data_IF_316640430225
#
_entry.id   IF_316640430225
#
_cell.length_a   1.000
_cell.length_b   1.000
_cell.length_c   1.000
_cell.angle_alpha   90.00
_cell.angle_beta   90.00
_cell.angle_gamma   90.00
#
_symmetry.space_group_name_H-M   'P 1'
#
loop_
_entity.id
_entity.type
_entity.pdbx_description
1 polymer ?
#
# COMPACT_ATOMS: atom_id res chain seq x y z
N UNK A 1 -11.02 39.55 8.77
CA UNK A 1 -11.42 40.49 7.77
C UNK A 1 -11.14 39.24 6.69
N UNK A 2 -12.38 39.05 6.31
CA UNK A 2 -13.06 37.87 4.98
C UNK A 2 -12.30 37.17 4.32
N UNK A 3 -12.52 35.85 5.39
CA UNK A 3 -11.86 34.21 4.63
C UNK A 3 -13.01 34.22 3.13
N UNK A 4 -13.10 35.00 2.34
CA UNK A 4 -14.17 34.67 1.37
C UNK A 4 -13.27 35.23 -0.28
N UNK A 5 -12.45 34.90 -0.70
CA UNK A 5 -11.89 34.83 -2.48
C UNK A 5 -10.46 34.13 -1.80
N UNK A 6 -10.37 33.12 -1.96
CA UNK A 6 -9.24 32.13 -2.91
C UNK A 6 -9.59 30.98 -3.10
N UNK A 7 -10.60 30.14 -3.59
CA UNK A 7 -10.43 28.62 -3.89
C UNK A 7 -9.46 28.47 -4.86
N UNK A 8 -8.43 27.91 -4.34
CA UNK A 8 -7.35 27.81 -5.59
C UNK A 8 -7.82 26.98 -7.06
N UNK A 9 -7.33 26.99 -7.67
CA UNK A 9 -7.41 26.68 -9.10
C UNK A 9 -8.00 24.81 -9.00
N UNK A 10 -7.00 24.64 -8.41
CA UNK A 10 -7.08 23.41 -7.94
C UNK A 10 -7.90 22.69 -6.98
N UNK A 11 -8.25 23.30 -5.99
CA UNK A 11 -10.04 23.50 -5.40
C UNK A 11 -11.37 23.19 -6.29
N UNK A 12 -11.15 24.23 -7.06
CA UNK A 12 -12.30 24.08 -8.30
C UNK A 12 -12.36 22.80 -8.86
N UNK A 13 -11.11 22.53 -9.44
CA UNK A 13 -10.62 21.50 -10.60
C UNK A 13 -11.41 19.91 -9.69
N UNK A 14 -10.50 19.84 -8.44
CA UNK A 14 -10.98 18.87 -8.07
C UNK A 14 -12.51 18.59 -7.56
N UNK A 15 -13.18 19.46 -7.34
CA UNK A 15 -14.54 19.59 -6.77
C UNK A 15 -15.23 19.01 -8.11
N UNK A 16 -14.82 19.00 -9.66
CA UNK A 16 -15.71 18.83 -10.74
C UNK A 16 -15.06 17.14 -10.90
N UNK A 17 -14.08 17.02 -10.40
CA UNK A 17 -13.28 15.11 -11.17
C UNK A 17 -14.31 14.67 -9.72
N UNK A 18 -14.23 15.28 -8.64
CA UNK A 18 -14.72 14.49 -7.43
C UNK A 18 -16.63 13.95 -7.66
N UNK A 19 -16.95 15.18 -7.94
CA UNK A 19 -18.59 14.80 -8.68
C UNK A 19 -18.72 14.20 -10.15
N UNK A 20 -18.46 14.06 -10.66
CA UNK A 20 -18.05 13.30 -12.08
C UNK A 20 -17.91 11.70 -11.39
N UNK A 21 -16.79 11.49 -10.33
CA UNK A 21 -16.28 9.86 -9.85
C UNK A 21 -17.74 9.65 -9.09
N UNK A 22 -18.20 10.36 -8.28
CA UNK A 22 -19.38 10.30 -7.27
C UNK A 22 -20.64 9.32 -8.23
N UNK A 23 -20.94 10.34 -9.22
CA UNK A 23 -21.76 9.81 -10.49
C UNK A 23 -21.56 8.82 -10.91
N UNK A 24 -20.27 8.65 -11.53
CA UNK A 24 -19.91 6.88 -11.92
C UNK A 24 -20.05 5.74 -11.03
N UNK A 25 -19.58 6.17 -9.43
CA UNK A 25 -19.40 5.36 -9.17
C UNK A 25 -21.11 4.78 -8.44
N UNK A 26 -21.99 5.69 -8.29
CA UNK A 26 -23.70 5.54 -7.81
C UNK A 26 -24.09 5.05 -9.38
N UNK A 27 -23.50 5.10 -10.34
CA UNK A 27 -23.93 4.04 -11.66
C UNK A 27 -23.56 2.91 -11.73
N UNK A 28 -22.82 2.49 -10.91
CA UNK A 28 -21.81 1.30 -11.44
C UNK A 28 -22.47 0.32 -9.90
N UNK A 29 -23.09 1.26 -8.91
CA UNK A 29 -23.40 0.12 -7.58
C UNK A 29 -24.66 -0.35 -8.19
N UNK A 30 -25.28 -0.09 -9.50
CA UNK A 30 -26.68 -0.75 -9.93
C UNK A 30 -25.92 -1.82 -10.64
N UNK A 31 -24.73 -2.15 -11.01
CA UNK A 31 -24.50 -3.45 -11.58
C UNK A 31 -24.56 -4.78 -10.87
N UNK A 32 -24.79 -5.53 -10.94
CA UNK A 32 -24.71 -6.55 -9.70
C UNK A 32 -23.37 -7.34 -10.32
N UNK A 33 -22.91 -7.29 -10.93
CA UNK A 33 -21.27 -8.00 -10.90
C UNK A 33 -20.12 -7.16 -10.73
N UNK A 34 -20.35 -5.61 -10.57
CA UNK A 34 -19.35 -4.71 -9.83
C UNK A 34 -19.36 -5.10 -8.15
N UNK A 35 -20.85 -5.54 -7.33
CA UNK A 35 -20.94 -5.39 -5.93
C UNK A 35 -20.10 -6.55 -6.00
N UNK A 36 -20.22 -7.59 -6.52
CA UNK A 36 -20.06 -9.38 -6.27
C UNK A 36 -18.65 -9.34 -6.02
N UNK A 37 -17.85 -8.33 -7.32
CA UNK A 37 -16.62 -7.93 -6.68
C UNK A 37 -15.85 -7.42 -5.09
N UNK A 38 -16.52 -7.93 -4.17
CA UNK A 38 -16.01 -7.13 -3.21
C UNK A 38 -14.72 -7.42 -2.35
N UNK A 39 -13.71 -7.34 -3.26
CA UNK A 39 -12.23 -7.10 -3.25
C UNK A 39 -11.80 -5.76 -2.40
N UNK A 40 -10.89 -5.74 -1.45
CA UNK A 40 -10.57 -4.18 -0.93
C UNK A 40 -9.80 -3.05 -2.14
N UNK A 41 -8.63 -3.97 -2.66
CA UNK A 41 -8.06 -3.24 -3.61
C UNK A 41 -8.34 -3.15 -5.01
N UNK A 42 -9.25 -4.15 -5.79
CA UNK A 42 -9.78 -3.40 -6.81
C UNK A 42 -10.94 -3.88 -7.26
N UNK A 43 -11.74 -3.63 -6.17
CA UNK A 43 -13.13 -4.35 -5.29
C UNK A 43 -14.13 -3.20 -5.12
N UNK A 44 -15.53 -3.31 -4.47
CA UNK A 44 -16.52 -2.55 -4.10
C UNK A 44 -16.27 -2.12 -2.77
N UNK A 45 -15.57 -3.04 -2.10
CA UNK A 45 -14.84 -2.67 -0.61
C UNK A 45 -14.28 -1.25 -0.59
N UNK A 46 -13.15 -1.53 -1.30
CA UNK A 46 -12.83 0.03 -1.69
C UNK A 46 -12.73 1.32 -1.58
N UNK A 47 -14.16 0.83 -2.79
CA UNK A 47 -15.22 2.38 -3.02
C UNK A 47 -15.48 2.42 -1.62
N UNK A 48 -16.43 1.27 -0.89
CA UNK A 48 -17.26 1.49 0.48
C UNK A 48 -16.58 2.08 1.28
N UNK A 49 -14.96 1.81 1.57
CA UNK A 49 -14.02 2.71 2.12
C UNK A 49 -13.74 3.93 1.78
N UNK A 50 -13.78 4.02 0.54
CA UNK A 50 -13.91 5.73 0.05
C UNK A 50 -14.80 6.43 0.44
N UNK A 51 -16.13 6.13 0.30
CA UNK A 51 -17.09 7.21 0.74
C UNK A 51 -16.76 7.38 2.40
N UNK A 52 -16.58 6.02 3.52
CA UNK A 52 -16.27 6.56 4.56
C UNK A 52 -15.28 7.86 4.64
N UNK A 53 -14.22 7.34 4.30
CA UNK A 53 -13.31 8.23 4.87
C UNK A 53 -13.23 9.98 4.22
N UNK A 54 -14.54 9.59 2.97
CA UNK A 54 -14.46 11.30 2.76
C UNK A 54 -15.42 11.77 3.55
N UNK A 55 -16.73 11.26 4.84
CA UNK A 55 -17.39 11.79 5.34
C UNK A 55 -17.12 12.54 6.81
N UNK A 56 -15.54 13.24 6.48
CA UNK A 56 -15.24 13.95 7.15
C UNK A 56 -15.09 15.60 6.80
N UNK A 57 -14.70 15.26 5.07
CA UNK A 57 -14.79 16.62 4.38
C UNK A 57 -16.42 16.88 3.90
N UNK A 58 -17.19 15.47 3.70
CA UNK A 58 -17.75 15.60 2.81
C UNK A 58 -19.21 14.98 3.82
N UNK A 59 -19.70 15.47 5.04
CA UNK A 59 -20.59 14.67 5.70
C UNK A 59 -22.12 14.61 5.34
N UNK A 60 -22.56 15.14 4.14
CA UNK A 60 -23.90 14.71 3.39
C UNK A 60 -23.74 13.75 2.56
N UNK A 61 -22.75 12.55 1.99
CA UNK A 61 -22.65 11.35 1.99
C UNK A 61 -23.08 10.46 2.74
N UNK A 62 -23.05 10.89 4.49
CA UNK A 62 -23.48 9.51 5.14
C UNK A 62 -24.58 8.35 4.49
N UNK A 63 -25.38 9.02 4.45
CA UNK A 63 -26.66 7.77 3.85
C UNK A 63 -26.21 7.10 2.53
N UNK A 64 -25.26 7.85 1.63
CA UNK A 64 -24.72 6.93 0.58
C UNK A 64 -23.93 5.92 0.99
N UNK A 65 -23.04 6.37 1.88
CA UNK A 65 -21.99 5.41 2.50
C UNK A 65 -22.66 3.89 3.05
N UNK A 66 -23.65 4.55 4.07
CA UNK A 66 -23.89 3.13 4.52
C UNK A 66 -24.90 2.39 3.71
N UNK A 67 -25.99 2.39 2.54
CA UNK A 67 -26.06 1.86 1.79
C UNK A 67 -25.21 1.10 0.93
N UNK A 68 -23.82 1.71 0.54
CA UNK A 68 -22.82 1.08 -0.06
C UNK A 68 -22.38 -0.05 1.04
N UNK A 69 -22.35 0.18 1.99
CA UNK A 69 -22.12 -0.91 3.04
C UNK A 69 -22.88 -2.09 3.10
N UNK A 70 -24.33 -1.81 3.30
CA UNK A 70 -25.12 -2.68 3.09
C UNK A 70 -24.85 -3.83 1.68
N UNK A 71 -24.68 -3.07 0.57
CA UNK A 71 -25.04 -4.13 -0.98
C UNK A 71 -23.31 -4.93 -0.66
N UNK A 72 -22.43 -4.21 -0.31
CA UNK A 72 -21.21 -5.30 -0.07
C UNK A 72 -21.72 -6.40 0.67
N UNK A 73 -21.65 -5.94 2.28
CA UNK A 73 -22.58 -6.98 2.91
C UNK A 73 -23.50 -8.27 2.64
N UNK A 74 -24.48 -7.39 1.78
CA UNK A 74 -25.55 -8.59 1.59
C UNK A 74 -24.68 -9.44 0.24
N UNK A 75 -23.90 -8.66 -0.69
CA UNK A 75 -22.89 -9.22 -1.39
C UNK A 75 -22.04 -10.38 -1.27
N UNK A 76 -21.78 -10.50 0.21
CA UNK A 76 -20.60 -11.47 1.17
C UNK A 76 -21.38 -12.91 1.64
N UNK A 77 -22.84 -12.72 1.44
CA UNK A 77 -23.85 -13.76 1.94
C UNK A 77 -24.57 -14.17 0.66
N UNK A 78 -23.70 -13.63 -0.27
CA UNK A 78 -24.26 -14.91 -1.85
C UNK A 78 -22.95 -15.63 -1.88
N UNK A 79 -23.67 -16.12 -2.98
CA UNK A 79 -22.70 -17.69 -3.31
C UNK A 79 -21.44 -16.97 -4.51
N UNK A 80 -21.81 -15.83 -4.71
CA UNK A 80 -21.46 -15.65 -6.31
C UNK A 80 -20.36 -14.23 -5.66
N UNK A 81 -20.39 -13.66 -4.63
CA UNK A 81 -19.25 -12.93 -4.24
C UNK A 81 -17.49 -13.69 -4.30
N UNK A 82 -16.63 -13.10 -5.16
CA UNK A 82 -15.39 -13.45 -5.66
C UNK A 82 -14.79 -13.43 -4.31
N UNK A 83 -14.28 -12.19 -3.16
CA UNK A 83 -13.87 -12.20 -2.55
C UNK A 83 -14.37 -13.26 -1.27
N UNK A 84 -15.03 -13.87 -0.92
CA UNK A 84 -15.67 -14.77 0.07
C UNK A 84 -14.93 -16.24 -0.29
N UNK A 85 -14.26 -16.40 -1.41
CA UNK A 85 -13.07 -17.16 -2.21
C UNK A 85 -12.05 -17.41 -1.71
N UNK A 86 -11.62 -16.25 -1.15
CA UNK A 86 -10.20 -16.07 -0.73
C UNK A 86 -9.91 -15.38 0.11
N UNK A 87 -8.71 -15.83 1.21
CA UNK A 87 -8.37 -14.89 2.80
C UNK A 87 -7.63 -14.07 2.44
N UNK A 88 -6.76 -13.73 1.61
CA UNK A 88 -5.63 -12.64 1.01
C UNK A 88 -6.49 -10.92 1.98
N UNK A 89 -5.42 -10.27 1.77
CA UNK A 89 -5.70 -8.66 2.17
C UNK A 89 -5.95 -8.13 0.66
N UNK A 90 -5.37 -8.59 -0.15
CA UNK A 90 -5.82 -7.91 -1.69
C UNK A 90 -7.40 -8.37 -2.40
N UNK A 91 -7.66 -9.52 -2.14
CA UNK A 91 -8.98 -9.86 -2.81
C UNK A 91 -9.52 -11.28 -1.76
N UNK A 92 -9.09 -10.67 -0.55
CA UNK A 92 -10.01 -11.67 0.21
C UNK A 92 -10.75 -11.45 1.50
N UNK A 93 -11.25 -12.61 2.27
CA UNK A 93 -11.64 -11.74 3.70
C UNK A 93 -10.80 -11.01 4.20
N UNK A 94 -9.26 -10.97 4.61
CA UNK A 94 -8.97 -10.44 5.50
C UNK A 94 -9.22 -8.43 4.87
N UNK A 95 -9.16 -8.74 3.89
CA UNK A 95 -9.29 -7.06 3.20
C UNK A 95 -10.55 -6.56 3.54
N UNK A 96 -11.72 -7.52 3.69
CA UNK A 96 -13.28 -7.09 4.02
C UNK A 96 -13.35 -6.88 5.30
N UNK A 97 -12.92 -7.42 6.36
CA UNK A 97 -12.60 -7.60 8.02
C UNK A 97 -11.64 -6.74 8.31
N UNK A 98 -10.22 -6.10 7.47
CA UNK A 98 -9.93 -4.94 7.74
C UNK A 98 -10.72 -3.72 7.46
N UNK A 99 -11.32 -3.70 6.13
CA UNK A 99 -12.37 -2.52 6.40
C UNK A 99 -13.09 -2.35 7.66
N UNK A 100 -14.01 -3.72 7.80
CA UNK A 100 -14.86 -3.62 8.90
C UNK A 100 -14.05 -2.59 10.48
N UNK A 101 -13.03 -3.55 10.59
CA UNK A 101 -12.33 -3.25 12.02
C UNK A 101 -11.75 -1.45 12.12
N UNK A 102 -11.62 -0.81 10.29
CA UNK A 102 -11.36 0.48 10.43
C UNK A 102 -12.64 1.37 10.55
N UNK A 103 -13.64 0.61 10.42
CA UNK A 103 -14.96 1.66 10.37
C UNK A 103 -15.21 1.29 12.05
N UNK A 104 -15.01 0.43 12.23
CA UNK A 104 -15.12 0.39 14.19
C UNK A 104 -14.17 1.28 14.64
N UNK A 105 -13.13 1.24 14.31
CA UNK A 105 -12.20 1.49 15.12
C UNK A 105 -12.38 3.87 15.20
N UNK A 106 -12.74 3.69 13.74
CA UNK A 106 -13.40 5.50 13.25
C UNK A 106 -15.40 5.38 13.94
N UNK A 107 -15.52 4.89 14.77
CA UNK A 107 -16.45 5.12 15.13
C UNK A 107 -17.74 5.14 14.18
N UNK A 108 -17.57 4.34 12.98
CA UNK A 108 -18.84 4.61 11.75
C UNK A 108 -19.54 2.96 12.52
N UNK A 109 -19.36 1.99 12.79
CA UNK A 109 -19.72 0.66 13.12
C UNK A 109 -19.83 0.78 14.45
N UNK A 110 -20.77 -0.10 15.73
CA UNK A 110 -20.33 -0.45 16.89
C UNK A 110 -19.35 -1.80 17.02
N UNK A 111 -18.93 -1.58 18.36
CA UNK A 111 -18.01 -3.12 18.67
C UNK A 111 -18.51 -4.51 18.43
N UNK A 112 -19.96 -4.21 18.38
CA UNK A 112 -20.45 -5.76 18.50
C UNK A 112 -19.80 -6.39 16.88
N UNK A 113 -19.55 -5.51 16.30
CA UNK A 113 -19.40 -5.88 14.94
C UNK A 113 -17.97 -6.80 15.19
N UNK A 114 -16.85 -6.11 16.39
CA UNK A 114 -15.97 -6.86 15.75
C UNK A 114 -16.46 -8.86 16.74
N UNK A 115 -17.14 -9.08 17.64
CA UNK A 115 -17.52 -10.28 17.86
C UNK A 115 -17.64 -11.33 16.84
N UNK A 116 -18.21 -10.86 15.82
CA UNK A 116 -18.47 -11.85 14.65
C UNK A 116 -16.86 -11.81 13.68
N UNK A 117 -15.84 -10.77 14.08
CA UNK A 117 -14.98 -11.15 13.31
C UNK A 117 -13.79 -12.24 14.43
N UNK A 118 -13.92 -12.67 15.31
CA UNK A 118 -12.85 -13.39 15.91
C UNK A 118 -12.91 -14.57 15.40
N UNK A 119 -13.84 -15.99 14.88
CA UNK A 119 -14.24 -16.75 14.55
C UNK A 119 -13.10 -17.17 13.19
N UNK A 120 -13.42 -15.50 12.20
CA UNK A 120 -12.82 -15.55 10.78
C UNK A 120 -11.39 -15.46 11.38
N UNK A 121 -10.91 -14.86 12.50
CA UNK A 121 -9.35 -14.16 12.74
C UNK A 121 -8.78 -15.88 12.75
N UNK A 122 -9.54 -16.37 13.54
CA UNK A 122 -8.68 -18.03 13.55
C UNK A 122 -8.59 -18.68 12.22
N UNK A 123 -9.95 -18.53 11.32
CA UNK A 123 -9.74 -19.20 10.08
C UNK A 123 -8.94 -18.60 9.14
N UNK A 124 -8.50 -17.29 9.46
CA UNK A 124 -7.44 -16.39 8.68
C UNK A 124 -5.72 -16.82 9.68
N UNK A 125 -5.81 -17.05 10.90
CA UNK A 125 -4.79 -17.43 11.02
C UNK A 125 -4.35 -19.25 10.38
N UNK A 126 -5.41 -20.22 10.58
CA UNK A 126 -4.68 -21.00 10.39
C UNK A 126 -4.45 -21.22 8.60
N UNK A 127 -5.25 -20.31 7.64
CA UNK A 127 -4.20 -20.24 6.64
C UNK A 127 -3.39 -19.23 6.14
N UNK A 128 -2.90 -18.71 7.02
CA UNK A 128 -1.38 -17.83 7.21
C UNK A 128 -0.68 -18.74 7.09
N UNK A 129 -1.06 -19.65 8.09
CA UNK A 129 0.01 -20.78 8.51
C UNK A 129 0.34 -21.76 6.99
N UNK A 130 -0.75 -21.73 6.21
CA UNK A 130 -1.04 -23.06 5.22
C UNK A 130 -0.28 -22.09 4.29
N UNK A 131 -0.33 -20.65 4.36
CA UNK A 131 0.50 -20.18 2.84
C UNK A 131 1.92 -20.03 3.37
N UNK A 132 2.43 -20.13 4.89
CA UNK A 132 3.64 -19.93 4.99
C UNK A 132 4.38 -21.25 4.78
N UNK A 133 3.37 -22.46 4.55
CA UNK A 133 4.03 -23.76 4.35
C UNK A 133 4.14 -23.88 2.96
N UNK A 134 3.49 -23.52 1.93
CA UNK A 134 3.92 -22.82 0.69
C UNK A 134 4.89 -21.91 0.17
N UNK A 135 5.73 -21.45 1.46
CA UNK A 135 6.59 -20.32 1.10
C UNK A 135 5.72 -19.14 0.57
N UNK A 136 4.52 -18.92 0.39
CA UNK A 136 3.65 -17.69 0.34
C UNK A 136 3.65 -16.51 1.23
N UNK A 137 5.13 -16.06 1.12
CA UNK A 137 5.01 -14.81 2.07
C UNK A 137 4.60 -13.22 1.81
N UNK A 138 4.14 -13.21 0.50
CA UNK A 138 3.30 -11.97 -0.18
C UNK A 138 2.53 -11.15 0.17
N UNK A 139 2.69 -10.12 0.51
CA UNK A 139 1.96 -9.13 0.91
C UNK A 139 0.57 -8.65 0.44
N UNK A 140 0.15 -8.82 -0.89
CA UNK A 140 -0.64 -8.68 -0.94
C UNK A 140 -1.46 -10.08 -1.40
N UNK A 141 -1.17 -11.29 -1.42
CA UNK A 141 -1.67 -12.49 -2.03
C UNK A 141 -1.01 -13.44 -1.03
N UNK A 142 -0.45 -12.94 0.16
CA UNK A 142 0.51 -13.63 0.68
C UNK A 142 -0.22 -13.70 2.62
N UNK A 143 1.03 -14.60 3.35
CA UNK A 143 0.74 -14.58 4.76
C UNK A 143 1.35 -12.99 5.56
N UNK A 144 1.88 -12.44 4.41
CA UNK A 144 2.63 -11.03 5.16
C UNK A 144 1.11 -9.81 5.26
N UNK A 145 0.19 -10.33 4.34
CA UNK A 145 -1.13 -9.53 4.16
C UNK A 145 -1.93 -9.91 5.00
N UNK A 146 -2.08 -11.06 5.45
CA UNK A 146 -3.26 -11.55 6.52
C UNK A 146 -2.20 -11.45 7.89
N UNK A 147 -0.67 -11.54 7.56
CA UNK A 147 -0.57 -11.09 9.66
C UNK A 147 -0.59 -9.39 9.49
N UNK A 148 -0.52 -8.51 8.98
CA UNK A 148 -0.92 -7.45 8.69
C UNK A 148 -2.43 -7.06 9.46
N UNK A 149 -3.48 -7.81 8.92
CA UNK A 149 -4.68 -8.00 9.23
C UNK A 149 -4.93 -8.24 10.61
N UNK A 150 -4.83 -9.36 11.03
CA UNK A 150 -4.57 -10.11 12.48
C UNK A 150 -4.05 -9.13 13.34
N UNK A 151 -2.86 -8.27 12.84
CA UNK A 151 -2.40 -7.42 13.40
C UNK A 151 -3.15 -5.93 14.17
N UNK A 152 -4.51 -5.63 12.59
CA UNK A 152 -5.16 -4.77 13.36
C UNK A 152 -6.36 -4.94 14.38
N UNK A 153 -6.09 -6.52 14.13
CA UNK A 153 -7.40 -6.91 15.31
C UNK A 153 -6.84 -6.76 16.81
N UNK A 154 -7.09 -5.43 17.32
CA UNK A 154 -6.30 -4.53 18.52
C UNK A 154 -7.30 -5.70 19.91
N UNK A 155 -8.37 -5.54 19.06
CA UNK A 155 -9.75 -6.39 20.52
C UNK A 155 -9.57 -8.08 20.44
N UNK A 156 -8.94 -8.56 19.67
CA UNK A 156 -8.71 -10.06 19.46
C UNK A 156 -7.74 -10.58 20.60
N UNK A 157 -8.22 -11.17 21.57
CA UNK A 157 -7.42 -11.75 23.47
C UNK A 157 -6.95 -13.24 22.35
N UNK A 158 -6.80 -13.10 20.95
CA UNK A 158 -5.57 -14.33 20.55
C UNK A 158 -4.76 -13.52 19.98
N UNK A 159 -4.33 -12.13 19.18
CA UNK A 159 -3.95 -11.25 18.22
C UNK A 159 -2.39 -11.42 18.75
N UNK A 160 -1.84 -11.35 19.89
CA UNK A 160 -0.58 -11.62 20.20
C UNK A 160 0.36 -13.12 20.25
N UNK A 161 -0.43 -14.06 20.07
CA UNK A 161 -0.61 -15.74 20.51
C UNK A 161 -0.72 -15.84 19.07
N UNK A 162 -0.97 -15.68 18.03
CA UNK A 162 -1.33 -15.87 16.33
C UNK A 162 0.07 -15.04 15.87
N UNK A 163 -0.19 -14.10 16.29
CA UNK A 163 1.06 -13.60 15.62
C UNK A 163 2.42 -13.94 16.20
N UNK A 164 2.84 -14.25 17.49
CA UNK A 164 3.98 -15.12 17.95
C UNK A 164 4.00 -16.29 17.08
N UNK A 165 3.14 -16.99 16.53
CA UNK A 165 3.03 -18.56 16.38
C UNK A 165 3.21 -18.41 14.41
N UNK A 166 2.94 -17.30 13.86
CA UNK A 166 3.25 -16.85 12.53
C UNK A 166 4.58 -16.22 12.17
N UNK A 167 5.17 -15.40 13.34
CA UNK A 167 5.97 -14.90 13.19
C UNK A 167 7.34 -16.00 13.33
N UNK A 168 7.10 -16.81 14.46
CA UNK A 168 7.87 -18.26 14.70
C UNK A 168 8.48 -19.16 13.07
N UNK A 169 7.04 -19.60 12.68
CA UNK A 169 7.00 -19.58 10.86
C UNK A 169 7.52 -19.31 10.08
N UNK A 170 7.30 -17.54 10.17
CA UNK A 170 7.85 -16.82 8.60
C UNK A 170 9.38 -16.94 9.30
N UNK A 171 9.97 -16.59 10.24
CA UNK A 171 11.54 -17.11 10.51
C UNK A 171 12.39 -18.24 10.12
N UNK A 172 11.54 -19.46 10.15
CA UNK A 172 12.00 -21.06 9.55
C UNK A 172 12.12 -20.98 8.17
N UNK A 173 11.48 -19.96 7.37
CA UNK A 173 11.44 -19.87 5.74
C UNK A 173 12.50 -18.86 5.57
N UNK A 174 13.49 -17.83 6.27
CA UNK A 174 14.31 -17.19 6.55
C UNK A 174 15.77 -17.90 5.68
N UNK A 175 16.02 -17.34 4.58
CA UNK A 175 17.34 -17.68 3.80
C UNK A 175 18.49 -16.62 4.39
N UNK A 176 19.61 -17.04 5.00
CA UNK A 176 20.25 -16.06 5.95
C UNK A 176 22.19 -16.43 5.59
N UNK A 177 22.65 -15.96 5.02
CA UNK A 177 24.08 -16.01 4.76
C UNK A 177 24.97 -14.16 4.90
N UNK A 178 25.81 -14.57 4.34
CA UNK A 178 27.04 -13.01 4.99
C UNK A 178 26.26 -12.03 4.34
N UNK A 179 25.65 -11.83 3.50
CA UNK A 179 24.82 -10.70 2.51
C UNK A 179 23.67 -10.59 3.33
N UNK A 180 22.93 -11.00 4.53
CA UNK A 180 21.45 -10.72 5.81
C UNK A 180 20.61 -12.06 5.08
N UNK A 181 19.79 -11.28 5.72
CA UNK A 181 18.66 -12.20 5.69
C UNK A 181 17.63 -11.76 4.65
N UNK A 182 16.87 -12.74 4.01
CA UNK A 182 15.78 -12.50 3.02
C UNK A 182 14.80 -13.93 2.92
N UNK A 183 13.29 -13.24 2.46
CA UNK A 183 12.38 -14.25 2.58
C UNK A 183 12.02 -14.85 1.36
N UNK A 184 11.89 -16.08 0.78
CA UNK A 184 11.09 -16.49 -0.76
C UNK A 184 9.54 -16.46 -0.68
N UNK A 185 9.88 -16.16 -2.10
CA UNK A 185 7.67 -15.97 -2.15
C UNK A 185 7.36 -16.75 -3.29
N UNK A 186 6.62 -17.68 -2.79
CA UNK A 186 5.92 -18.48 -4.18
C UNK A 186 5.19 -17.70 -5.33
N UNK A 187 4.75 -16.69 -4.48
CA UNK A 187 3.39 -15.90 -5.77
C UNK A 187 4.59 -15.40 -6.31
N UNK A 188 5.96 -14.68 -6.41
CA UNK A 188 6.65 -13.80 -7.46
C UNK A 188 7.43 -15.23 -8.35
N UNK A 189 7.76 -16.66 -7.48
CA UNK A 189 8.42 -17.77 -8.37
C UNK A 189 7.15 -18.10 -9.63
N UNK A 190 5.89 -17.77 -8.97
CA UNK A 190 4.82 -18.48 -10.11
C UNK A 190 3.97 -17.27 -10.94
N UNK A 191 4.45 -15.90 -10.62
CA UNK A 191 3.52 -14.98 -11.39
C UNK A 191 4.82 -14.48 -12.59
N UNK A 192 6.02 -14.10 -11.84
CA UNK A 192 7.13 -13.64 -12.63
C UNK A 192 7.93 -14.72 -13.14
N UNK A 193 7.78 -16.11 -13.08
CA UNK A 193 8.74 -17.23 -14.06
C UNK A 193 10.36 -16.78 -13.34
N UNK A 194 10.58 -16.76 -12.02
CA UNK A 194 11.81 -16.56 -11.52
C UNK A 194 12.07 -16.87 -10.54
N UNK A 195 13.01 -17.28 -9.63
CA UNK A 195 13.33 -17.49 -8.21
C UNK A 195 14.54 -16.26 -8.19
N UNK A 196 14.81 -15.25 -8.82
CA UNK A 196 15.25 -14.07 -7.93
C UNK A 196 14.54 -13.73 -6.45
N UNK A 197 15.36 -12.99 -6.17
CA UNK A 197 14.56 -12.23 -4.22
C UNK A 197 13.91 -10.96 -5.38
N UNK A 198 12.69 -10.85 -4.53
CA UNK A 198 12.06 -9.54 -5.16
C UNK A 198 12.23 -8.75 -4.15
N UNK A 199 12.80 -7.14 -4.25
CA UNK A 199 12.76 -6.54 -3.30
C UNK A 199 11.67 -5.19 -3.35
N UNK A 200 10.80 -5.12 -4.08
CA UNK A 200 9.46 -4.56 -4.02
C UNK A 200 8.61 -4.77 -2.88
N UNK A 201 7.64 -3.37 -2.55
CA UNK A 201 6.65 -3.47 -1.12
C UNK A 201 5.27 -4.36 -2.00
N UNK A 202 5.35 -4.51 -2.80
CA UNK A 202 3.64 -5.38 -2.97
C UNK A 202 4.17 -6.87 -3.25
N UNK A 203 5.18 -7.13 -3.86
CA UNK A 203 5.62 -8.76 -3.51
C UNK A 203 6.93 -9.00 -3.25
N UNK A 204 7.40 -7.88 -2.30
CA UNK A 204 8.90 -8.57 -2.28
C UNK A 204 9.40 -8.36 -0.51
N UNK A 205 10.37 -8.24 -0.10
CA UNK A 205 10.82 -8.58 1.03
C UNK A 205 10.97 -7.08 1.49
N UNK A 206 10.59 -6.28 0.81
CA UNK A 206 10.34 -4.57 1.62
C UNK A 206 8.71 -4.45 2.03
N UNK A 207 8.11 -5.09 1.39
CA UNK A 207 6.55 -5.29 2.17
C UNK A 207 6.43 -5.97 2.92
N UNK A 208 7.18 -7.30 3.12
CA UNK A 208 7.08 -8.51 4.39
C UNK A 208 7.96 -7.73 5.67
N UNK A 209 9.49 -6.98 5.33
CA UNK A 209 10.06 -6.41 6.24
C UNK A 209 8.86 -5.11 7.06
N UNK A 210 8.09 -4.31 6.24
CA UNK A 210 7.48 -3.40 7.04
C UNK A 210 6.46 -4.21 7.50
N UNK A 211 5.60 -5.24 7.27
CA UNK A 211 4.81 -5.94 8.37
C UNK A 211 5.33 -6.04 9.35
N UNK A 212 7.10 -6.89 9.27
CA UNK A 212 7.38 -7.28 10.24
C UNK A 212 7.76 -5.79 11.38
N UNK A 213 8.36 -4.85 10.62
CA UNK A 213 8.00 -3.91 11.67
C UNK A 213 7.18 -3.35 12.29
N UNK A 214 6.07 -2.84 11.47
CA UNK A 214 4.93 -3.10 12.25
C UNK A 214 4.42 -3.94 13.28
N UNK A 215 4.53 -5.33 13.68
CA UNK A 215 4.20 -6.21 14.17
C UNK A 215 5.67 -5.94 15.46
N UNK A 216 6.49 -5.61 15.64
CA UNK A 216 7.81 -5.32 16.58
C UNK A 216 7.32 -3.76 17.13
N UNK A 217 6.81 -2.92 16.48
CA UNK A 217 6.34 -1.44 17.17
C UNK A 217 5.44 -1.89 17.49
N UNK A 218 4.22 -3.08 17.59
CA UNK A 218 3.70 -3.09 18.52
C UNK A 218 3.61 -3.92 19.47
N UNK A 219 5.15 -4.13 19.81
CA UNK A 219 5.66 -4.64 21.21
C UNK A 219 5.40 -6.55 21.13
N UNK A 220 5.07 -7.19 20.02
CA UNK A 220 4.86 -8.47 19.07
C UNK A 220 6.30 -8.84 19.21
N UNK A 221 6.80 -10.12 19.63
CA UNK A 221 7.63 -10.61 19.06
C UNK A 221 9.39 -9.54 18.98
N UNK A 222 9.48 -8.90 19.85
CA UNK A 222 10.68 -7.22 19.38
C UNK A 222 12.08 -8.17 19.39
N UNK A 223 12.00 -8.87 20.13
CA UNK A 223 14.02 -9.44 19.92
C UNK A 223 14.31 -10.12 18.89
N UNK A 224 13.57 -10.85 18.75
CA UNK A 224 13.30 -12.02 17.59
C UNK A 224 13.46 -11.06 16.04
N UNK A 225 12.03 -10.75 16.09
CA UNK A 225 11.55 -9.03 14.73
C UNK A 225 12.94 -8.00 14.72
N UNK A 226 13.20 -7.49 15.83
CA UNK A 226 14.08 -6.74 15.51
C UNK A 226 15.70 -7.22 14.90
N UNK A 227 16.03 -8.49 15.60
CA UNK A 227 17.54 -9.33 15.04
C UNK A 227 16.78 -9.54 13.40
N UNK A 228 15.96 -10.20 12.98
CA UNK A 228 15.86 -10.43 11.59
C UNK A 228 15.48 -9.84 10.48
N UNK A 229 14.82 -8.41 11.10
CA UNK A 229 14.40 -6.87 10.56
C UNK A 229 16.26 -6.20 9.99
N UNK A 230 16.95 -6.33 11.22
CA UNK A 230 18.15 -5.81 11.00
C UNK A 230 18.87 -6.29 9.89
N UNK A 231 19.14 -7.80 9.99
CA UNK A 231 19.72 -8.72 9.25
C UNK A 231 19.08 -8.57 7.79
N UNK A 232 17.69 -8.46 7.67
CA UNK A 232 17.00 -7.64 6.34
C UNK A 232 17.62 -6.77 5.48
N UNK A 233 17.61 -5.74 6.52
CA UNK A 233 18.38 -4.06 6.45
C UNK A 233 19.58 -4.41 5.58
N UNK A 234 20.75 -5.31 6.34
CA UNK A 234 21.90 -5.86 5.67
C UNK A 234 21.73 -6.06 4.45
N UNK A 235 21.23 -7.03 3.94
CA UNK A 235 21.08 -7.72 2.64
C UNK A 235 20.41 -6.45 1.43
N UNK A 236 19.57 -5.47 1.95
CA UNK A 236 19.07 -4.30 1.15
C UNK A 236 20.33 -3.73 0.84
N UNK A 237 21.25 -3.08 1.88
CA UNK A 237 22.33 -2.68 2.05
C UNK A 237 23.63 -3.04 1.45
N UNK A 238 23.88 -4.77 1.42
CA UNK A 238 24.43 -5.49 0.21
C UNK A 238 24.92 -5.08 -0.77
N UNK A 239 23.41 -4.69 -1.45
CA UNK A 239 23.05 -4.20 -2.89
C UNK A 239 22.70 -2.88 -2.80
N UNK A 240 22.93 -1.81 -2.17
CA UNK A 240 22.87 -0.28 -2.09
C UNK A 240 24.05 0.19 -3.30
N UNK A 241 23.67 0.77 -4.23
CA UNK A 241 23.90 1.90 -4.83
C UNK A 241 23.79 3.06 -5.14
N UNK A 242 24.61 4.22 -4.87
CA UNK A 242 24.42 5.22 -4.39
C UNK A 242 23.96 6.10 -6.10
N UNK A 243 22.96 6.29 -6.46
CA UNK A 243 22.37 7.20 -7.32
C UNK A 243 23.22 8.38 -7.55
N UNK A 244 23.61 8.31 -9.34
CA UNK A 244 23.88 9.53 -9.83
C UNK A 244 23.22 10.62 -10.23
N UNK A 245 23.89 12.04 -10.82
CA UNK A 245 22.68 12.60 -11.69
C UNK A 245 23.40 12.13 -13.38
N UNK A 246 24.07 11.52 -13.55
CA UNK A 246 24.67 10.94 -14.76
C UNK A 246 24.11 9.57 -15.02
N UNK A 247 24.11 8.93 -14.03
CA UNK A 247 23.42 7.52 -14.06
C UNK A 247 22.00 7.43 -13.37
N UNK A 248 20.89 7.47 -13.98
CA UNK A 248 19.36 7.70 -13.17
C UNK A 248 18.74 6.27 -13.00
N UNK A 249 19.84 5.12 -12.28
CA UNK A 249 19.16 4.03 -11.98
C UNK A 249 18.49 4.59 -10.27
N UNK A 250 17.79 3.35 -10.28
CA UNK A 250 17.63 3.35 -8.36
C UNK A 250 18.80 2.69 -7.83
N UNK A 251 18.47 3.18 -6.17
CA UNK A 251 20.05 3.12 -5.34
C UNK A 251 19.67 1.63 -4.76
N UNK A 252 18.62 1.39 -4.75
CA UNK A 252 18.35 -0.95 -4.46
C UNK A 252 17.56 -1.35 -6.33
N UNK A 253 17.87 -2.45 -5.95
CA UNK A 253 17.88 -3.30 -7.49
C UNK A 253 15.85 -3.65 -6.94
N UNK A 254 15.53 -3.79 -8.12
CA UNK A 254 14.03 -3.99 -8.09
C UNK A 254 13.76 -6.07 -7.99
N UNK A 255 14.89 -6.36 -8.46
CA UNK A 255 15.25 -8.14 -8.02
C UNK A 255 16.31 -8.13 -8.11
N UNK A 256 16.87 -9.03 -7.67
CA UNK A 256 18.30 -9.92 -7.15
C UNK A 256 18.15 -11.76 -7.52
N UNK A 257 18.82 -11.43 -8.81
CA UNK A 257 19.75 -12.64 -8.97
C UNK A 257 21.05 -12.97 -7.77
N UNK A 258 20.93 -13.88 -7.52
CA UNK A 258 22.02 -14.26 -6.43
C UNK A 258 23.14 -14.62 -6.89
N UNK A 259 22.95 -15.42 -8.01
CA UNK A 259 23.72 -15.80 -8.94
C UNK A 259 24.77 -15.13 -9.63
N UNK A 260 24.72 -13.78 -9.75
CA UNK A 260 24.74 -12.82 -10.13
C UNK A 260 25.94 -11.64 -9.74
N UNK A 261 26.73 -11.03 -9.91
CA UNK A 261 27.77 -9.98 -9.25
C UNK A 261 26.88 -8.68 -8.88
N UNK A 262 27.14 -7.66 -7.98
CA UNK A 262 26.66 -6.21 -7.78
C UNK A 262 26.60 -5.75 -9.14
N UNK A 263 28.17 -5.83 -9.54
CA UNK A 263 27.69 -5.24 -11.30
C UNK A 263 27.43 -5.83 -12.15
N UNK A 264 26.75 -6.71 -12.38
CA UNK A 264 26.31 -7.39 -13.23
C UNK A 264 24.66 -7.23 -13.06
N UNK A 265 24.21 -7.30 -11.92
CA UNK A 265 22.94 -6.77 -11.62
C UNK A 265 22.97 -5.54 -12.80
N UNK A 266 23.57 -4.14 -12.14
CA UNK A 266 23.76 -2.43 -12.59
C UNK A 266 23.88 -2.79 -13.81
N UNK A 267 24.30 -3.56 -14.87
CA UNK A 267 24.64 -3.77 -16.13
C UNK A 267 23.15 -4.09 -16.69
N UNK A 268 22.62 -5.18 -15.79
CA UNK A 268 21.87 -6.32 -16.20
C UNK A 268 20.00 -5.80 -16.22
N UNK A 269 19.84 -4.79 -15.86
CA UNK A 269 18.70 -3.74 -15.99
C UNK A 269 17.43 -4.59 -14.29
N UNK A 270 18.66 -4.92 -13.40
CA UNK A 270 17.69 -5.00 -12.12
C UNK A 270 17.84 -3.87 -11.27
N UNK A 271 18.23 -3.11 -11.79
CA UNK A 271 18.30 -1.34 -11.29
C UNK A 271 17.70 -0.90 -12.24
N UNK A 272 16.59 -0.27 -11.96
CA UNK A 272 15.74 0.72 -12.81
C UNK A 272 15.03 2.08 -11.95
N UNK A 273 14.96 2.91 -13.56
CA UNK A 273 14.10 3.92 -13.10
C UNK A 273 12.49 3.58 -12.27
N UNK A 274 12.22 3.62 -11.09
CA UNK A 274 10.64 2.89 -10.95
C UNK A 274 10.83 3.82 -9.55
N UNK A 275 9.42 4.52 -9.55
CA UNK A 275 8.87 5.48 -8.18
C UNK A 275 7.37 5.26 -8.39
N UNK A 276 7.02 3.40 -8.24
CA UNK A 276 5.61 3.07 -8.02
C UNK A 276 5.76 3.26 -6.45
N UNK A 277 4.77 2.72 -6.41
CA UNK A 277 4.71 2.19 -4.52
C UNK A 277 4.64 0.33 -4.45
N UNK A 278 4.58 0.10 -5.49
CA UNK A 278 4.61 -1.49 -5.49
C UNK A 278 6.44 -1.55 -5.48
N UNK A 279 7.11 -0.29 -6.50
CA UNK A 279 8.82 -1.41 -6.80
C UNK A 279 9.48 0.10 -6.85
N UNK A 280 10.51 0.18 -5.99
CA UNK A 280 11.55 0.81 -6.54
C UNK A 280 12.31 1.69 -4.90
N UNK A 281 13.01 2.77 -5.33
CA UNK A 281 13.32 3.18 -3.78
C UNK A 281 12.81 3.55 -3.08
N UNK A 282 11.27 4.23 -3.12
CA UNK A 282 10.56 4.94 -2.19
C UNK A 282 10.11 4.23 -0.71
N UNK A 283 9.67 2.61 -1.20
CA UNK A 283 9.24 1.89 -0.31
C UNK A 283 10.79 1.42 0.60
N UNK A 284 12.00 1.37 -0.31
CA UNK A 284 13.01 1.14 1.03
C UNK A 284 13.61 2.51 1.68
N UNK A 285 13.61 3.56 0.94
CA UNK A 285 13.76 5.00 1.55
C UNK A 285 12.55 4.45 2.96
N UNK A 286 11.27 4.17 2.76
CA UNK A 286 10.51 4.18 3.78
C UNK A 286 11.08 3.60 4.93
N UNK A 287 11.10 2.11 4.32
CA UNK A 287 11.63 1.16 5.58
C UNK A 287 12.73 1.75 6.49
N UNK A 288 13.88 2.33 5.84
CA UNK A 288 15.46 2.53 6.24
C UNK A 288 14.43 3.79 7.35
N UNK A 289 13.95 4.77 7.37
CA UNK A 289 13.69 5.42 8.11
C UNK A 289 12.41 5.20 9.34
N UNK A 290 11.94 4.34 8.85
CA UNK A 290 10.88 3.50 9.92
C UNK A 290 12.11 3.17 10.82
N UNK A 291 12.97 2.51 10.42
CA UNK A 291 13.92 1.24 10.77
C UNK A 291 14.52 2.19 11.61
N UNK A 292 14.82 3.58 11.36
CA UNK A 292 15.76 4.03 12.29
C UNK A 292 15.67 4.91 13.63
N UNK A 293 13.77 5.35 13.52
CA UNK A 293 13.11 5.17 14.52
C UNK A 293 13.14 3.87 15.93
N UNK A 294 12.35 2.86 15.00
CA UNK A 294 12.34 1.44 16.01
C UNK A 294 13.58 0.91 16.20
N UNK A 295 15.00 1.25 15.90
CA UNK A 295 16.04 0.81 16.35
C UNK A 295 17.24 1.79 17.07
N UNK A 296 16.32 2.82 16.80
CA UNK A 296 17.30 4.20 17.24
C UNK A 296 18.64 4.18 16.65
N UNK A 297 18.72 4.18 15.10
CA UNK A 297 20.08 3.55 14.46
C UNK A 297 20.14 5.00 13.07
N UNK A 298 20.70 6.13 13.37
CA UNK A 298 21.07 7.62 12.75
C UNK A 298 21.34 7.16 11.61
N UNK A 299 22.22 6.02 11.40
CA UNK A 299 22.57 5.58 9.44
C UNK A 299 21.66 5.47 8.97
N UNK A 300 20.82 4.52 9.44
CA UNK A 300 19.37 4.29 8.89
C UNK A 300 18.55 6.18 8.17
N UNK A 301 18.53 6.64 8.32
CA UNK A 301 17.81 8.32 8.54
C UNK A 301 19.28 8.43 7.16
N UNK A 302 20.57 8.90 7.69
CA UNK A 302 21.16 8.99 6.75
C UNK A 302 21.25 8.60 5.58
N UNK A 303 21.34 7.71 5.31
CA UNK A 303 20.97 6.58 4.07
C UNK A 303 19.63 7.24 3.26
N UNK A 304 18.50 7.02 3.96
CA UNK A 304 17.55 6.99 3.49
C UNK A 304 17.29 8.87 2.45
N UNK A 305 18.08 9.83 3.43
CA UNK A 305 18.11 11.00 3.25
C UNK A 305 18.66 11.58 1.77
N UNK A 306 19.95 10.51 1.81
CA UNK A 306 20.87 10.69 0.81
C UNK A 306 20.69 10.21 -0.68
N UNK A 307 19.66 8.99 -0.84
CA UNK A 307 18.67 8.65 -1.76
C UNK A 307 17.75 9.53 -1.87
N UNK A 308 16.72 9.92 -1.32
CA UNK A 308 15.49 9.98 -1.05
C UNK A 308 15.54 11.70 -1.59
N UNK A 309 16.73 12.47 -1.36
CA UNK A 309 16.73 13.45 -1.23
C UNK A 309 17.25 13.68 -3.20
N UNK A 310 17.85 12.99 -3.42
CA UNK A 310 18.27 12.95 -5.08
C UNK A 310 17.49 12.23 -5.85
N UNK A 311 16.54 11.62 -5.25
CA UNK A 311 15.36 11.07 -6.15
C UNK A 311 14.17 11.73 -6.18
N UNK A 312 13.90 12.64 -5.00
CA UNK A 312 12.75 13.65 -4.76
C UNK A 312 13.23 14.78 -5.56
N UNK A 313 14.32 15.21 -5.68
CA UNK A 313 14.90 16.81 -7.03
C UNK A 313 14.59 16.11 -7.98
N UNK A 314 15.00 14.61 -8.47
CA UNK A 314 14.73 14.31 -9.83
C UNK A 314 13.14 14.26 -10.15
N UNK A 315 12.65 13.74 -9.22
CA UNK A 315 11.14 13.96 -9.55
C UNK A 315 10.30 14.96 -9.89
N UNK A 316 10.88 16.06 -9.42
CA UNK A 316 10.22 17.28 -9.57
C UNK A 316 10.21 17.74 -11.23
N UNK A 317 11.38 16.94 -11.84
CA UNK A 317 11.37 17.21 -13.14
C UNK A 317 10.98 16.23 -14.28
N UNK A 318 10.73 15.04 -13.91
CA UNK A 318 10.14 13.78 -14.36
C UNK A 318 8.61 14.31 -15.30
N UNK A 319 7.71 14.70 -14.30
CA UNK A 319 5.84 14.64 -15.05
C UNK A 319 6.26 15.57 -16.02
N UNK A 320 7.38 16.41 -16.68
CA UNK A 320 7.50 17.11 -17.99
C UNK A 320 8.74 16.38 -19.10
N UNK A 321 9.07 15.30 -18.46
CA UNK A 321 9.67 14.70 -19.36
C UNK A 321 8.71 13.55 -20.38
N UNK A 322 7.93 12.84 -20.44
CA UNK A 322 6.76 12.91 -21.34
C UNK A 322 6.50 11.27 -20.77
N UNK A 323 6.98 10.98 -19.58
CA UNK A 323 7.09 9.15 -19.35
C UNK A 323 5.66 9.38 -19.34
N UNK A 324 5.30 7.92 -19.83
CA UNK A 324 3.66 7.42 -20.38
C UNK A 324 3.77 7.31 -18.98
N UNK A 325 2.42 7.79 -17.67
CA UNK A 325 2.17 7.52 -16.68
C UNK A 325 0.70 7.86 -15.98
N UNK A 326 0.32 6.93 -15.66
CA UNK A 326 -1.52 7.14 -15.23
C UNK A 326 -1.97 8.29 -13.83
N UNK A 327 -3.23 7.76 -13.49
CA UNK A 327 -3.75 8.48 -12.28
C UNK A 327 -3.41 7.38 -11.26
N UNK A 328 -3.18 6.65 -11.28
CA UNK A 328 -3.50 5.24 -10.30
C UNK A 328 -2.98 5.80 -9.48
N UNK A 329 -3.43 4.25 -7.98
CA UNK A 329 -2.55 4.52 -7.39
C UNK A 329 -1.05 3.73 -7.29
N UNK A 330 -1.00 2.39 -7.46
CA UNK A 330 -0.29 1.11 -7.43
C UNK A 330 1.07 1.60 -8.26
N UNK A 331 1.18 2.27 -9.40
CA UNK A 331 2.31 2.84 -10.29
C UNK A 331 2.04 3.77 -11.17
N UNK A 332 0.94 4.67 -10.78
CA UNK A 332 0.78 5.74 -10.83
C UNK A 332 1.00 6.93 -10.58
N UNK A 333 0.69 8.40 -10.94
CA UNK A 333 1.37 9.95 -10.22
C UNK A 333 0.41 9.53 -8.70
N UNK A 334 -0.42 9.70 -8.41
CA UNK A 334 -1.53 9.39 -6.66
C UNK A 334 -0.47 8.79 -6.02
N UNK A 335 -0.08 7.47 -6.09
CA UNK A 335 0.74 6.57 -5.32
C UNK A 335 2.15 7.33 -4.77
N UNK A 336 2.51 8.11 -6.32
CA UNK A 336 4.00 8.92 -5.95
C UNK A 336 3.56 10.14 -5.20
N UNK A 337 2.79 11.12 -5.27
CA UNK A 337 2.55 11.84 -4.85
C UNK A 337 2.00 11.69 -3.08
N UNK A 338 1.26 10.85 -2.78
CA UNK A 338 1.11 10.40 -1.45
C UNK A 338 2.18 9.66 -1.07
N UNK A 339 2.92 9.49 -1.41
CA UNK A 339 4.09 8.54 -0.79
C UNK A 339 4.94 9.48 -0.28
N UNK A 340 5.69 10.64 -1.45
CA UNK A 340 6.32 11.66 -0.90
C UNK A 340 5.71 12.06 0.15
N UNK A 341 4.80 12.47 -0.02
CA UNK A 341 3.84 13.18 1.39
C UNK A 341 3.75 12.63 2.33
N UNK A 342 4.43 11.67 2.50
CA UNK A 342 4.33 10.39 3.68
C UNK A 342 5.64 10.94 3.85
N UNK A 343 6.61 10.81 3.23
CA UNK A 343 7.80 10.82 3.73
C UNK A 343 8.58 12.30 3.81
N UNK A 344 7.52 13.62 3.52
CA UNK A 344 7.64 14.86 3.79
C UNK A 344 7.63 14.70 5.52
N UNK A 345 6.14 13.85 5.66
CA UNK A 345 5.09 13.61 7.01
C UNK A 345 6.24 13.15 8.33
N UNK A 346 7.06 12.37 7.62
CA UNK A 346 7.58 12.08 8.35
C UNK A 346 9.06 12.45 8.84
N UNK A 347 9.71 13.05 7.85
CA UNK A 347 11.40 13.19 8.06
C UNK A 347 11.20 15.13 7.79
N UNK A 348 10.02 15.83 7.81
CA UNK A 348 10.23 16.86 7.46
C UNK A 348 11.38 17.86 6.05
N UNK A 349 11.55 17.27 5.60
CA UNK A 349 12.41 17.35 4.54
C UNK A 349 11.06 18.31 3.35
N UNK A 350 11.84 19.47 2.97
CA UNK A 350 10.36 20.18 1.87
C UNK A 350 10.90 19.28 0.64
N UNK A 351 11.61 19.18 0.25
CA UNK A 351 12.57 18.26 -1.47
C UNK A 351 11.13 17.16 -1.29
N UNK A 352 10.43 16.84 -0.53
CA UNK A 352 9.71 15.88 -0.64
C UNK A 352 8.27 16.56 -0.84
N UNK A 353 7.75 17.48 0.18
CA UNK A 353 6.63 18.20 -0.04
C UNK A 353 6.86 18.87 -1.31
N UNK A 354 7.70 19.27 -2.06
CA UNK A 354 7.93 20.30 -3.17
C UNK A 354 7.11 19.04 -4.26
N UNK A 355 8.05 17.64 -4.58
CA UNK A 355 7.48 16.81 -5.32
C UNK A 355 6.40 16.29 -5.09
N UNK A 356 6.00 15.81 -4.47
CA UNK A 356 4.85 15.94 -3.65
C UNK A 356 3.70 16.31 -4.66
N UNK A 357 3.70 17.95 -4.56
CA UNK A 357 2.75 18.75 -4.70
C UNK A 357 2.74 18.63 -6.79
N UNK A 358 3.98 18.65 -6.85
CA UNK A 358 4.23 18.14 -8.59
C UNK A 358 3.43 17.05 -9.00
N UNK A 359 3.68 15.64 -8.37
CA UNK A 359 2.95 14.68 -8.58
C UNK A 359 1.32 15.07 -8.59
N UNK A 360 1.05 15.28 -7.36
CA UNK A 360 -0.67 15.51 -6.65
C UNK A 360 -1.22 16.34 -8.32
N UNK A 361 -0.33 17.67 -8.88
CA UNK A 361 -0.83 18.10 -9.87
C UNK A 361 -0.91 17.40 -10.81
N UNK A 362 -0.07 16.58 -11.23
CA UNK A 362 0.09 15.74 -12.17
C UNK A 362 -1.15 14.60 -12.20
N UNK A 363 -1.18 13.76 -10.88
CA UNK A 363 -2.36 13.02 -10.81
C UNK A 363 -4.10 14.01 -10.97
N UNK A 364 -3.97 15.24 -10.70
CA UNK A 364 -5.42 15.52 -11.18
C UNK A 364 -5.17 15.61 -13.07
N UNK A 365 -4.70 15.85 -13.69
CA UNK A 365 -3.97 16.03 -15.11
C UNK A 365 -4.13 14.91 -15.74
N UNK A 366 -3.79 13.76 -14.79
CA UNK A 366 -3.98 12.33 -15.66
C UNK A 366 -5.37 11.71 -15.25
N UNK A 367 -6.03 12.44 -14.12
CA UNK A 367 -7.52 11.84 -13.72
C UNK A 367 -8.32 12.26 -14.68
N UNK A 368 -8.57 13.38 -15.10
CA UNK A 368 -9.57 13.91 -15.53
C UNK A 368 -9.07 12.94 -17.36
N UNK A 369 -7.72 12.99 -17.82
CA UNK A 369 -7.84 12.34 -18.76
C UNK A 369 -8.33 10.29 -18.98
N UNK A 370 -8.29 9.79 -18.14
CA UNK A 370 -8.64 8.55 -17.25
C UNK A 370 -10.10 8.42 -17.79
N UNK A 371 -10.87 9.25 -17.00
CA UNK A 371 -12.43 10.00 -17.14
C UNK A 371 -13.01 10.02 -18.23
N UNK A 372 -12.02 10.94 -19.32
CA UNK A 372 -12.03 10.44 -20.49
C UNK A 372 -11.90 9.62 -21.80
N UNK A 373 -11.73 8.63 -21.28
CA UNK A 373 -11.05 7.77 -21.91
C UNK A 373 -11.96 6.57 -22.08
N UNK A 374 -12.79 6.11 -22.79
CA UNK A 374 -13.87 5.20 -22.42
C UNK A 374 -12.85 3.61 -22.25
N UNK A 375 -11.63 3.76 -23.62
CA UNK A 375 -10.97 2.13 -23.21
C UNK A 375 -10.81 1.78 -21.97
N UNK A 376 -9.83 3.05 -20.51
CA UNK A 376 -10.19 2.77 -19.36
C UNK A 376 -10.79 2.72 -18.94
N UNK A 377 -11.76 3.34 -19.48
CA UNK A 377 -13.51 3.16 -18.40
C UNK A 377 -13.72 1.73 -17.71
N UNK A 378 -13.92 1.40 -19.54
CA UNK A 378 -14.58 -0.04 -19.49
C UNK A 378 -13.73 -1.28 -19.41
N UNK A 379 -13.10 -1.08 -18.47
CA UNK A 379 -11.84 -2.23 -17.43
C UNK A 379 -12.69 -2.56 -16.20
N UNK A 380 -12.67 -3.82 -15.40
CA UNK A 380 -13.39 -3.94 -14.61
C UNK A 380 -12.65 -3.35 -13.88
N UNK A 381 -11.49 -3.00 -13.77
CA UNK A 381 -10.47 -2.22 -13.04
C UNK A 381 -10.35 -0.75 -12.79
N UNK A 382 -11.00 0.03 -13.57
CA UNK A 382 -10.87 1.33 -13.89
C UNK A 382 -11.58 2.10 -12.51
N UNK A 383 -12.35 1.28 -11.32
CA UNK A 383 -12.68 2.02 -10.86
C UNK A 383 -12.18 1.25 -8.97
N UNK A 384 -11.41 0.51 -9.35
CA UNK A 384 -10.25 0.06 -8.02
C UNK A 384 -9.34 1.29 -7.61
N UNK A 385 -9.15 0.85 -6.27
CA UNK A 385 -7.83 1.49 -5.18
C UNK A 385 -6.67 1.24 -6.13
N UNK A 386 -6.28 0.28 -6.46
CA UNK A 386 -4.64 0.13 -6.77
C UNK A 386 -5.12 0.67 -8.51
N UNK A 387 -5.60 0.32 -9.26
CA UNK A 387 -5.41 0.73 -10.10
C UNK A 387 -6.54 1.19 -10.99
N UNK A 388 -7.43 2.13 -10.44
CA UNK A 388 -8.91 2.92 -10.86
C UNK A 388 -8.56 4.45 -10.49
N UNK A 389 -9.74 5.15 -10.62
CA UNK A 389 -10.01 6.12 -10.39
C UNK A 389 -9.55 6.23 -9.30
N UNK A 390 -10.31 5.85 -7.87
CA UNK A 390 -11.03 5.69 -6.77
C UNK A 390 -9.69 5.99 -6.04
N UNK A 391 -8.70 4.93 -6.35
CA UNK A 391 -7.28 5.31 -5.47
C UNK A 391 -6.96 6.75 -5.78
N UNK A 392 -6.61 7.42 -6.73
CA UNK A 392 -6.03 8.43 -7.67
C UNK A 392 -6.72 9.50 -6.43
N UNK A 393 -8.44 9.34 -6.60
CA UNK A 393 -9.12 10.58 -5.55
C UNK A 393 -8.73 10.01 -3.93
N UNK A 394 -8.90 9.13 -3.72
CA UNK A 394 -8.33 9.12 -2.01
C UNK A 394 -6.99 9.86 -1.80
N UNK A 395 -6.17 9.96 -2.62
CA UNK A 395 -4.88 10.15 -2.33
C UNK A 395 -5.19 12.37 -2.83
N UNK A 396 -6.18 12.54 -3.37
CA UNK A 396 -6.25 13.82 -3.74
C UNK A 396 -7.03 14.65 -2.78
N UNK A 397 -8.48 13.24 -1.92
CA UNK A 397 -8.76 14.14 -0.84
C UNK A 397 -8.29 14.33 0.36
N UNK A 398 -7.17 13.30 0.64
CA UNK A 398 -6.26 13.31 1.34
C UNK A 398 -4.95 14.61 1.29
N UNK A 399 -4.80 14.82 0.56
CA UNK A 399 -3.98 16.16 0.36
C UNK A 399 -4.69 17.22 0.74
N UNK A 400 -6.20 17.52 0.22
CA UNK A 400 -7.32 18.43 0.93
C UNK A 400 -7.22 18.76 2.39
N UNK A 401 -7.48 17.74 2.80
CA UNK A 401 -7.82 17.33 4.36
C UNK A 401 -7.02 16.06 4.72
N UNK A 402 -5.92 16.58 5.85
CA UNK A 402 -4.73 16.02 6.24
C UNK A 402 -5.45 14.84 7.07
N UNK A 403 -6.20 14.65 8.10
CA UNK A 403 -6.57 13.62 8.92
C UNK A 403 -7.68 12.94 8.42
N UNK A 404 -7.90 12.69 6.69
CA UNK A 404 -8.32 11.57 6.05
C UNK A 404 -7.14 10.61 5.90
N UNK A 405 -5.92 11.02 5.50
CA UNK A 405 -4.47 9.95 5.26
C UNK A 405 -4.57 8.98 6.36
N UNK A 406 -4.74 9.68 7.85
CA UNK A 406 -4.19 8.89 8.83
C UNK A 406 -4.82 7.53 9.14
N UNK A 407 -6.18 7.74 8.42
CA UNK A 407 -6.96 6.34 8.67
C UNK A 407 -7.12 5.24 7.54
N UNK A 408 -6.01 5.15 6.87
CA UNK A 408 -6.02 3.95 5.77
C UNK A 408 -4.77 4.22 4.98
N UNK A 409 -3.70 5.23 5.28
CA UNK A 409 -2.44 4.42 4.64
C UNK A 409 -2.06 3.06 5.07
N UNK A 410 -2.62 2.91 6.07
CA UNK A 410 -1.60 1.72 6.49
C UNK A 410 -2.12 -0.03 6.02
N UNK A 411 -2.99 0.81 4.88
CA UNK A 411 -3.22 -0.92 4.30
C UNK A 411 -2.21 -0.14 3.22
N UNK A 412 -1.24 0.63 3.30
CA UNK A 412 -0.56 0.24 1.74
C UNK A 412 0.69 0.56 2.41
N UNK A 413 0.70 -0.15 3.77
CA UNK A 413 2.25 -0.18 4.60
C UNK A 413 2.76 1.47 4.74
N UNK A 414 2.07 2.41 4.47
CA UNK A 414 2.47 4.18 4.54
C UNK A 414 2.19 4.69 6.01
N UNK A 415 1.94 4.30 7.15
CA UNK A 415 1.70 4.46 8.35
C UNK A 415 2.79 5.58 9.45
#
# INVERSE_FOLDING_TARGET
MSTLQAETVMSTRFKVVFEQIKHLLHDQENQPDFITNGNLFNGYAGIVYYYFSLLKAFPEGESEAYIALEKLIESYNTQDNMASKYMTFCSGLSGFYFLIQKLVEQEYLDEVFLEEVLPINELIFEDTKRLLTEENTDFLHGASGQMLYLLSSKGDPNREKYLGVLVDQLLTLAVIDEKGLRFPNSTVKEFQNTDNTNMSLSHGNAGILLVMLNIYNAGIEQEKLGTAIQQSLDFFLHYYHPRNEDISLSAFPLLVNEELTKEELIDGDFYAENYSWCYGDLAAIWLLYQSSVSFKNAAYADIADQIGKTMAAGLITVPASGIKINSHFCHGTSGIALFLNRLYQFSGHTIYQEAAQVWLDSTLDHLEKDLNNPDFMNKPSSLGLLEGVSGAMFVLAAAEHDDIAANWTDMFLLS
#
